data_IF_803079055002
#
_entry.id   IF_803079055002
#
_cell.length_a   1.000
_cell.length_b   1.000
_cell.length_c   1.000
_cell.angle_alpha   90.00
_cell.angle_beta   90.00
_cell.angle_gamma   90.00
#
_symmetry.space_group_name_H-M   'P 1'
#
loop_
_entity.id
_entity.type
_entity.pdbx_description
1 polymer ?
#
# COMPACT_ATOMS: atom_id res chain seq x y z
N UNK A 1 19.00 -13.09 -7.12
CA UNK A 1 18.57 -13.11 -5.56
C UNK A 1 19.21 -12.17 -4.59
N UNK A 2 18.65 -11.35 -3.41
CA UNK A 2 19.01 -10.88 -2.42
C UNK A 2 18.77 -11.30 -1.04
N UNK A 3 20.07 -10.68 -0.34
CA UNK A 3 20.29 -11.35 1.27
C UNK A 3 19.52 -10.53 1.83
N UNK A 4 17.92 -10.59 2.22
CA UNK A 4 16.91 -10.03 3.52
C UNK A 4 17.35 -9.63 4.23
N UNK A 5 18.75 -9.87 5.25
CA UNK A 5 19.05 -8.87 6.27
C UNK A 5 19.88 -8.13 5.94
N UNK A 6 20.59 -8.68 5.02
CA UNK A 6 22.22 -7.34 4.28
C UNK A 6 21.48 -6.79 3.03
N UNK A 7 20.60 -6.99 2.26
CA UNK A 7 20.47 -6.29 1.20
C UNK A 7 21.27 -6.67 0.40
N UNK A 8 22.47 -7.61 0.06
CA UNK A 8 23.17 -7.83 -0.58
C UNK A 8 23.34 -8.65 -1.94
N UNK A 9 23.24 -8.59 -2.55
CA UNK A 9 23.18 -9.20 -3.59
C UNK A 9 23.91 -11.00 -4.17
N UNK A 10 23.07 -11.83 -3.27
CA UNK A 10 23.92 -13.24 -3.45
C UNK A 10 24.15 -14.07 -4.68
N UNK A 11 23.16 -13.87 -5.43
CA UNK A 11 22.72 -14.89 -6.62
C UNK A 11 22.09 -14.13 -7.79
N UNK A 12 22.13 -14.40 -9.48
CA UNK A 12 21.53 -13.91 -10.31
C UNK A 12 22.45 -13.11 -10.89
N UNK A 13 22.29 -12.77 -12.26
CA UNK A 13 23.10 -12.09 -13.00
C UNK A 13 22.81 -11.07 -13.22
N UNK A 14 21.42 -10.30 -12.78
CA UNK A 14 20.83 -8.55 -12.80
C UNK A 14 21.12 -8.30 -11.61
N UNK A 15 21.67 -6.96 -11.24
CA UNK A 15 21.71 -5.91 -10.40
C UNK A 15 19.99 -6.13 -9.94
N UNK A 16 19.91 -5.44 -8.26
CA UNK A 16 18.63 -5.17 -8.05
C UNK A 16 18.14 -4.27 -8.11
N UNK A 17 16.89 -4.05 -8.03
CA UNK A 17 16.00 -2.79 -8.39
C UNK A 17 16.85 -1.45 -8.05
N UNK A 18 16.75 -0.15 -8.16
CA UNK A 18 17.22 1.08 -7.44
C UNK A 18 16.66 1.44 -6.61
N UNK A 19 15.28 0.71 -5.98
CA UNK A 19 14.25 0.86 -4.81
C UNK A 19 14.52 -0.56 -3.91
N UNK A 20 15.66 -1.32 -4.21
CA UNK A 20 15.93 -2.31 -2.96
C UNK A 20 15.66 -2.27 -1.53
N UNK A 21 16.24 -0.88 -1.25
CA UNK A 21 15.93 -0.83 0.48
C UNK A 21 14.67 -0.13 0.49
N UNK A 22 13.69 0.38 -0.29
CA UNK A 22 12.02 0.82 -0.21
C UNK A 22 11.67 -0.97 0.10
N UNK A 23 11.77 -1.39 -1.01
CA UNK A 23 11.24 -2.78 -0.37
C UNK A 23 11.39 -3.30 1.02
N UNK A 24 12.74 -3.82 0.76
CA UNK A 24 13.36 -4.52 2.19
C UNK A 24 12.88 -3.59 3.82
N UNK A 25 12.84 -2.52 3.45
CA UNK A 25 11.83 -1.85 4.35
C UNK A 25 10.50 -1.83 4.85
N UNK A 26 9.95 -1.52 3.64
CA UNK A 26 7.88 -2.11 3.36
C UNK A 26 8.33 -3.27 4.32
N UNK A 27 8.99 -4.55 3.86
CA UNK A 27 8.25 -5.70 4.37
C UNK A 27 9.35 -5.85 5.92
N UNK A 28 10.14 -5.57 6.22
CA UNK A 28 10.44 -4.85 7.63
C UNK A 28 9.68 -4.44 8.45
N UNK A 29 9.01 -3.39 8.13
CA UNK A 29 8.29 -3.20 8.73
C UNK A 29 6.60 -3.13 8.84
N UNK A 30 6.57 -3.98 8.08
CA UNK A 30 5.06 -4.55 8.16
C UNK A 30 4.80 -6.50 8.58
N UNK A 31 6.30 -6.67 8.49
CA UNK A 31 6.41 -8.33 8.86
C UNK A 31 5.90 -8.82 7.63
N UNK A 32 5.13 -8.31 6.72
CA UNK A 32 4.66 -8.99 5.38
C UNK A 32 5.55 -9.77 4.22
N UNK A 33 5.04 -10.95 3.88
CA UNK A 33 5.83 -11.69 2.85
C UNK A 33 6.15 -11.32 1.62
N UNK A 34 5.53 -10.29 1.10
CA UNK A 34 5.71 -9.73 -0.20
C UNK A 34 4.95 -8.37 -0.59
N UNK A 35 5.69 -7.84 -1.41
CA UNK A 35 5.85 -6.29 -1.40
C UNK A 35 5.23 -5.68 -3.12
N UNK A 36 4.52 -4.86 -3.22
CA UNK A 36 4.65 -4.38 -4.60
C UNK A 36 4.80 -2.89 -4.55
N UNK A 37 5.90 -2.33 -5.53
CA UNK A 37 5.45 -0.67 -5.43
C UNK A 37 5.53 -0.81 -6.79
N UNK A 38 4.43 0.28 -7.42
CA UNK A 38 4.14 0.79 -8.68
C UNK A 38 3.94 2.51 -8.42
N UNK A 39 3.90 3.18 -10.05
CA UNK A 39 3.97 4.07 -10.27
C UNK A 39 2.57 4.82 -11.07
N UNK A 40 1.53 3.95 -10.75
CA UNK A 40 0.35 3.79 -11.20
C UNK A 40 -0.52 5.24 -10.68
N UNK A 41 -1.57 5.51 -11.94
CA UNK A 41 -2.18 7.07 -12.11
C UNK A 41 -2.64 7.73 -10.95
N UNK A 42 -4.13 6.82 -10.56
CA UNK A 42 -4.26 7.54 -10.00
C UNK A 42 -3.58 7.32 -8.21
N UNK A 43 -2.81 6.20 -7.93
CA UNK A 43 -1.94 6.25 -6.42
C UNK A 43 -1.45 7.93 -6.54
N UNK A 44 -0.20 7.75 -7.88
CA UNK A 44 0.74 9.01 -7.94
C UNK A 44 -0.05 10.03 -8.11
N UNK A 45 -1.53 10.76 -8.28
CA UNK A 45 -1.89 11.92 -8.57
C UNK A 45 -2.55 12.16 -7.51
N UNK A 46 -3.20 11.16 -6.04
CA UNK A 46 -3.04 11.52 -4.98
C UNK A 46 -2.65 11.75 -4.30
N UNK A 47 -0.67 11.19 -4.36
CA UNK A 47 0.04 11.48 -4.15
C UNK A 47 0.65 12.91 -3.70
N UNK A 48 0.66 13.18 -5.03
CA UNK A 48 0.74 14.63 -5.76
C UNK A 48 -0.04 15.82 -5.17
N UNK A 49 -0.86 15.47 -4.64
CA UNK A 49 -1.95 16.95 -4.30
C UNK A 49 -1.55 17.68 -3.10
N UNK A 50 -1.30 18.85 -3.24
CA UNK A 50 -1.08 19.89 -2.33
C UNK A 50 -1.69 19.93 -0.80
N UNK A 51 -1.64 19.44 -0.20
CA UNK A 51 -2.16 19.59 1.87
C UNK A 51 -2.59 18.00 2.16
N UNK A 52 -2.67 16.94 1.17
CA UNK A 52 -3.48 15.49 0.76
C UNK A 52 -1.91 14.89 2.23
N UNK A 53 -2.02 14.81 3.08
CA UNK A 53 -1.15 13.78 4.03
C UNK A 53 -2.06 12.50 3.99
N UNK A 54 -2.53 11.96 3.41
CA UNK A 54 -3.54 10.31 3.57
C UNK A 54 -4.56 10.35 2.68
N UNK A 55 -4.93 9.70 1.66
CA UNK A 55 -6.11 8.54 1.57
C UNK A 55 -7.27 8.75 1.78
N UNK A 56 -8.38 9.10 2.50
CA UNK A 56 -9.29 9.16 3.35
C UNK A 56 -10.01 7.41 2.61
N UNK A 57 -10.79 7.78 3.69
CA UNK A 57 -11.88 6.71 3.95
C UNK A 57 -13.09 6.81 2.96
N UNK A 58 -13.17 7.41 1.35
CA UNK A 58 -13.61 7.60 0.98
C UNK A 58 -14.69 6.48 0.21
N UNK A 59 -13.96 5.26 0.61
CA UNK A 59 -14.88 3.71 0.23
C UNK A 59 -14.47 2.97 1.66
N UNK A 60 -15.26 1.66 1.84
CA UNK A 60 -15.13 1.16 2.69
C UNK A 60 -13.67 -0.29 2.68
N UNK A 61 -13.10 -0.62 1.86
CA UNK A 61 -12.34 -1.04 0.98
C UNK A 61 -10.62 -0.34 1.58
N UNK A 62 -10.96 1.06 2.05
CA UNK A 62 -9.76 1.35 2.75
C UNK A 62 -9.60 0.41 4.20
N UNK A 63 -9.90 -0.45 4.61
CA UNK A 63 -9.60 -1.16 5.55
C UNK A 63 -8.54 -2.32 5.37
N UNK A 64 -8.84 -2.88 4.49
CA UNK A 64 -8.02 -3.83 3.53
C UNK A 64 -6.58 -3.36 3.76
N UNK A 65 -6.28 -1.92 3.94
CA UNK A 65 -4.94 -1.64 4.38
C UNK A 65 -4.36 -1.06 5.61
N UNK A 66 -5.14 -1.99 6.81
CA UNK A 66 -4.92 -1.54 7.70
C UNK A 66 -5.29 -0.84 8.68
N UNK A 67 -6.61 -0.06 8.18
CA UNK A 67 -7.22 1.18 9.15
C UNK A 67 -7.94 2.01 8.08
N UNK A 68 -8.34 3.20 8.42
CA UNK A 68 -9.12 4.18 8.23
C UNK A 68 -8.39 5.01 7.11
N UNK A 69 -7.15 5.25 6.96
CA UNK A 69 -6.25 5.87 6.18
C UNK A 69 -5.22 5.17 5.14
N UNK A 70 -5.03 5.47 3.98
CA UNK A 70 -3.26 4.92 3.57
C UNK A 70 -2.63 6.47 3.57
N UNK A 71 -1.40 6.62 4.41
CA UNK A 71 -0.81 7.69 4.36
C UNK A 71 0.58 8.15 3.16
N UNK A 72 0.50 9.24 2.87
CA UNK A 72 1.03 9.80 1.95
C UNK A 72 2.61 9.63 2.95
N UNK A 73 3.66 9.25 2.05
CA UNK A 73 5.16 9.11 2.69
C UNK A 73 5.76 10.73 2.37
N UNK A 74 6.59 11.68 2.69
CA UNK A 74 7.29 12.66 2.72
C UNK A 74 8.23 12.44 1.53
N UNK A 75 7.98 13.48 0.56
CA UNK A 75 9.11 13.17 -0.59
C UNK A 75 10.62 13.13 0.02
N UNK A 76 11.47 12.10 -0.56
CA UNK A 76 12.69 12.13 -0.99
C UNK A 76 12.67 11.60 -2.41
N UNK A 77 14.03 11.77 -2.46
CA UNK A 77 14.64 10.91 -3.80
C UNK A 77 14.89 9.24 -4.13
N UNK A 78 14.20 9.47 -5.08
CA UNK A 78 13.99 7.73 -5.36
C UNK A 78 15.53 6.57 -5.04
N UNK A 79 15.35 5.57 -4.59
CA UNK A 79 16.61 4.86 -3.34
C UNK A 79 17.25 5.31 -2.42
N UNK A 80 17.11 6.38 -2.38
CA UNK A 80 17.68 7.36 -0.82
C UNK A 80 17.04 6.13 0.47
N UNK A 81 17.76 6.46 1.64
CA UNK A 81 17.39 6.12 3.12
C UNK A 81 16.86 6.40 3.34
N UNK A 82 16.30 8.05 3.00
CA UNK A 82 15.32 9.36 3.31
C UNK A 82 13.86 8.44 3.21
N UNK A 83 13.89 8.20 1.92
CA UNK A 83 12.80 7.47 1.41
C UNK A 83 12.34 6.55 2.03
N UNK A 84 13.08 5.66 1.97
CA UNK A 84 12.65 3.84 3.26
C UNK A 84 12.37 4.43 4.32
N UNK A 85 12.92 5.20 5.09
CA UNK A 85 12.93 5.75 6.46
C UNK A 85 11.50 6.32 6.39
N UNK A 86 10.98 7.42 5.58
CA UNK A 86 9.35 7.74 5.03
C UNK A 86 8.40 7.14 5.07
N UNK A 87 8.72 6.37 3.86
CA UNK A 87 7.56 4.89 3.97
C UNK A 87 7.49 4.28 5.11
N UNK A 88 8.66 3.68 5.95
CA UNK A 88 9.04 2.91 7.22
C UNK A 88 7.88 3.60 8.13
N UNK A 89 7.45 4.60 8.31
CA UNK A 89 6.90 5.73 9.21
C UNK A 89 5.11 5.61 8.60
N UNK A 90 4.89 5.99 7.50
CA UNK A 90 3.69 5.73 6.81
C UNK A 90 2.98 4.69 6.73
N UNK A 91 4.07 3.39 7.12
CA UNK A 91 3.94 1.83 7.06
C UNK A 91 3.24 1.57 8.38
N UNK A 92 3.10 2.15 9.42
CA UNK A 92 3.23 2.36 10.99
C UNK A 92 1.82 1.60 11.09
N UNK A 93 0.91 0.37 11.82
CA UNK A 93 -0.08 -0.42 11.80
C UNK A 93 -0.55 -0.06 10.37
N UNK A 94 -0.32 0.10 9.19
CA UNK A 94 -0.56 -0.04 7.71
C UNK A 94 0.19 -1.04 7.01
N UNK A 95 -0.57 -1.88 5.78
CA UNK A 95 0.12 -2.11 4.51
C UNK A 95 -0.12 -1.56 3.51
N UNK A 96 -0.62 -0.53 3.41
CA UNK A 96 -0.24 0.30 2.09
C UNK A 96 0.39 1.43 2.28
N UNK A 97 1.30 2.56 1.69
CA UNK A 97 1.31 3.94 1.85
C UNK A 97 1.39 4.18 0.42
N UNK A 98 1.12 5.37 -0.01
CA UNK A 98 1.57 6.64 -0.80
C UNK A 98 2.98 6.95 -0.39
N UNK A 99 3.55 7.47 -2.19
CA UNK A 99 4.66 8.29 -1.74
C UNK A 99 4.79 9.44 -2.55
N UNK A 100 4.90 11.02 -1.64
CA UNK A 100 4.48 12.36 -2.17
C UNK A 100 5.74 12.17 -3.74
N UNK A 101 4.27 12.71 -4.55
CA UNK A 101 5.37 12.98 -6.07
C UNK A 101 6.27 11.58 -6.51
N UNK A 102 5.51 10.31 -5.99
CA UNK A 102 5.74 9.27 -7.02
C UNK A 102 5.47 7.98 -7.29
N UNK A 103 4.45 8.00 -6.29
CA UNK A 103 3.61 6.60 -6.54
C UNK A 103 3.12 5.69 -4.75
N UNK A 104 3.19 4.20 -5.15
CA UNK A 104 2.48 3.44 -4.06
C UNK A 104 3.31 2.10 -3.80
N UNK A 105 3.25 1.94 -2.35
CA UNK A 105 3.97 0.48 -2.05
C UNK A 105 2.62 -0.25 -1.12
N UNK A 106 2.59 -1.43 -1.51
CA UNK A 106 1.52 -2.44 -0.65
C UNK A 106 2.47 -3.44 -0.61
N UNK A 107 2.31 -4.34 0.62
CA UNK A 107 2.68 -5.34 1.10
C UNK A 107 1.79 -6.32 1.62
N UNK A 108 2.15 -7.56 1.15
CA UNK A 108 1.28 -8.64 1.65
C UNK A 108 1.74 -10.13 2.17
N UNK A 109 0.75 -11.48 2.09
CA UNK A 109 1.25 -12.18 2.98
C UNK A 109 1.80 -13.02 1.47
N UNK A 110 0.84 -12.61 0.53
CA UNK A 110 1.95 -13.39 -1.26
C UNK A 110 1.57 -12.64 -1.88
N UNK A 111 2.64 -12.51 -3.50
CA UNK A 111 2.31 -11.69 -4.80
C UNK A 111 1.01 -11.65 -4.92
N UNK A 112 0.48 -13.01 -5.29
CA UNK A 112 -0.93 -12.98 -5.55
C UNK A 112 -1.81 -11.91 -5.51
N UNK A 113 -2.00 -12.32 -3.73
CA UNK A 113 -2.89 -11.04 -2.97
C UNK A 113 -2.70 -9.80 -2.72
N UNK A 114 -1.35 -9.53 -2.82
CA UNK A 114 -0.33 -8.06 -2.64
C UNK A 114 -0.22 -7.57 -3.88
N UNK A 115 -0.32 -8.34 -5.18
CA UNK A 115 -0.90 -6.88 -6.41
C UNK A 115 -2.53 -7.01 -6.73
N UNK A 116 -3.28 -8.23 -6.24
CA UNK A 116 -5.06 -7.23 -5.95
C UNK A 116 -4.39 -6.50 -5.07
N UNK A 117 -4.33 -6.07 -3.93
CA UNK A 117 -4.23 -4.84 -3.05
C UNK A 117 -3.72 -4.04 -3.85
N UNK A 118 -2.46 -4.10 -4.58
CA UNK A 118 -1.95 -2.91 -5.10
C UNK A 118 -3.15 -2.39 -6.53
N UNK A 119 -3.60 -3.35 -6.72
CA UNK A 119 -5.05 -2.79 -7.75
C UNK A 119 -6.34 -1.86 -7.13
N UNK A 120 -6.74 -2.57 -5.93
CA UNK A 120 -7.66 -1.99 -5.22
C UNK A 120 -7.23 -0.55 -4.47
N UNK A 121 -6.04 -0.45 -4.05
CA UNK A 121 -5.46 1.19 -3.70
C UNK A 121 -5.17 1.41 -5.15
N UNK A 122 -5.03 1.18 -6.13
CA UNK A 122 -5.73 2.49 -7.33
C UNK A 122 -6.28 2.80 -7.60
N UNK A 123 -7.93 1.92 -7.13
CA UNK A 123 -9.53 1.75 -8.03
C UNK A 123 -9.36 2.90 -6.50
N UNK A 124 -9.72 2.72 -5.31
CA UNK A 124 -9.85 3.72 -4.33
C UNK A 124 -9.57 5.07 -4.84
N UNK A 125 -7.71 4.99 -4.91
CA UNK A 125 -7.67 6.72 -5.52
C UNK A 125 -8.19 7.04 -6.65
N UNK A 126 -8.34 6.09 -7.39
CA UNK A 126 -9.46 6.67 -8.57
C UNK A 126 -10.44 7.49 -8.27
N UNK A 127 -11.67 6.67 -7.25
CA UNK A 127 -12.65 7.47 -6.90
C UNK A 127 -12.87 8.00 -5.99
N UNK A 128 -11.49 8.74 -5.58
CA UNK A 128 -11.51 9.79 -4.76
C UNK A 128 -11.20 10.84 -5.48
N UNK A 129 -10.42 10.49 -6.49
CA UNK A 129 -10.44 11.76 -7.94
C UNK A 129 -11.30 12.05 -7.77
N UNK A 130 -12.37 11.36 -8.61
CA UNK A 130 -13.46 11.69 -9.51
C UNK A 130 -14.47 12.31 -8.88
N UNK A 131 -14.17 11.78 -7.24
CA UNK A 131 -15.64 12.32 -6.19
C UNK A 131 -15.21 13.84 -5.96
N UNK A 132 -13.86 14.22 -5.91
CA UNK A 132 -13.53 15.46 -5.73
C UNK A 132 -13.50 16.15 -6.83
N UNK A 133 -13.48 15.71 -8.35
CA UNK A 133 -13.71 16.69 -9.59
C UNK A 133 -15.28 16.93 -9.43
N UNK A 134 -16.14 16.46 -8.89
CA UNK A 134 -17.56 16.08 -8.89
C UNK A 134 -18.11 17.40 -7.59
N UNK A 135 -17.16 16.91 -6.45
CA UNK A 135 -17.65 17.73 -5.18
C UNK A 135 -17.00 17.04 -4.16
N UNK A 136 -17.55 17.47 -2.83
CA UNK A 136 -16.47 17.15 -1.62
C UNK A 136 -16.70 15.49 -1.31
N UNK A 137 -15.96 14.85 -1.40
CA UNK A 137 -16.20 13.30 -0.70
C UNK A 137 -16.91 13.48 0.40
N UNK A 138 -17.88 12.09 0.62
CA UNK A 138 -18.06 11.80 1.99
C UNK A 138 -17.33 10.86 2.90
N UNK A 139 -16.63 11.14 4.06
CA UNK A 139 -15.37 10.00 4.14
C UNK A 139 -16.47 9.35 5.56
N UNK A 140 -15.98 8.22 5.56
CA UNK A 140 -16.67 7.01 6.49
C UNK A 140 -15.88 7.51 7.81
N UNK A 141 -16.50 6.79 8.98
CA UNK A 141 -15.94 7.17 10.28
C UNK A 141 -15.00 6.15 10.75
N UNK A 142 -13.91 6.02 11.47
CA UNK A 142 -13.24 4.98 11.83
C UNK A 142 -13.69 3.75 12.37
N UNK A 143 -15.15 3.79 13.13
CA UNK A 143 -16.09 2.94 13.89
C UNK A 143 -16.51 2.44 12.47
N UNK A 144 -17.02 2.86 11.70
CA UNK A 144 -17.88 2.48 10.68
C UNK A 144 -16.97 1.64 9.74
N UNK A 145 -15.55 2.24 9.41
CA UNK A 145 -14.64 1.19 9.08
C UNK A 145 -13.82 0.15 10.05
N UNK A 146 -13.91 -0.05 10.94
CA UNK A 146 -13.41 -1.32 12.12
C UNK A 146 -14.97 -1.83 11.84
N UNK A 147 -15.65 -1.54 11.70
CA UNK A 147 -17.09 -2.09 11.74
C UNK A 147 -17.16 -3.35 10.18
N UNK A 148 -16.81 -2.89 9.24
CA UNK A 148 -16.38 -3.64 7.75
C UNK A 148 -15.29 -4.69 8.03
N UNK A 149 -14.40 -4.35 8.88
CA UNK A 149 -12.84 -4.76 9.16
C UNK A 149 -13.42 -6.10 10.21
N UNK A 150 -14.33 -6.13 11.27
CA UNK A 150 -14.98 -7.03 12.03
C UNK A 150 -15.57 -8.06 10.91
N UNK A 151 -16.64 -7.46 10.15
CA UNK A 151 -17.18 -8.05 8.78
C UNK A 151 -16.25 -9.00 7.90
N UNK A 152 -15.56 -8.49 7.18
CA UNK A 152 -14.71 -9.22 6.75
C UNK A 152 -14.36 -10.42 7.42
N UNK A 153 -13.15 -10.27 8.83
CA UNK A 153 -13.10 -11.10 9.59
C UNK A 153 -13.81 -12.36 9.74
N UNK A 154 -14.86 -12.79 9.75
CA UNK A 154 -16.15 -13.10 10.61
C UNK A 154 -16.78 -14.15 9.00
N UNK A 155 -16.60 -12.77 8.57
CA UNK A 155 -17.45 -14.55 7.09
C UNK A 155 -16.42 -14.04 5.80
N UNK A 156 -15.03 -14.73 6.07
CA UNK A 156 -14.34 -14.80 5.34
C UNK A 156 -14.62 -13.93 3.83
N UNK A 157 -14.91 -12.77 3.79
CA UNK A 157 -15.18 -11.92 2.49
C UNK A 157 -14.35 -11.72 1.85
N UNK A 158 -14.06 -12.34 0.78
CA UNK A 158 -12.55 -12.25 -0.34
C UNK A 158 -11.68 -13.76 -0.40
N UNK A 159 -11.95 -14.75 0.51
CA UNK A 159 -11.06 -15.51 0.42
C UNK A 159 -11.45 -16.61 -0.46
N UNK A 160 -10.66 -17.35 -0.56
CA UNK A 160 -11.33 -18.01 -2.35
C UNK A 160 -11.15 -19.02 -1.13
N UNK A 161 -12.20 -20.38 -1.54
CA UNK A 161 -12.51 -21.23 -1.07
C UNK A 161 -11.30 -22.22 -1.26
N UNK A 162 -10.45 -23.08 -0.50
CA UNK A 162 -9.80 -23.82 -0.61
C UNK A 162 -10.45 -24.94 -2.03
N UNK A 163 -9.15 -24.69 -2.85
CA UNK A 163 -9.32 -25.60 -4.27
C UNK A 163 -9.87 -26.97 -3.60
N UNK A 164 -10.71 -27.40 -3.98
CA UNK A 164 -11.08 -29.40 -3.60
C UNK A 164 -9.52 -29.96 -4.26
N UNK A 165 -8.84 -30.60 -3.66
CA UNK A 165 -8.31 -31.47 -4.31
C UNK A 165 -8.58 -33.13 -4.79
N UNK A 166 -8.83 -32.31 -6.29
CA UNK A 166 -9.43 -34.31 -6.84
C UNK A 166 -8.44 -35.02 -7.12
#
# INVERSE_FOLDING_TARGET
VVDYATGKQVEGPLKPASELDLHLTALRATGQMSVVHTHSYAATAVASLEGVSALPAVHYYICMFGGSDVRVADYAIYGSPELAANVAKALEGRTAALMSNHGSVVTGPDLPSTYVLAQELEWVCELYLRTLAVGSPKILTDEQIEAVACKIRDTGYGQHAPAEEG
#
